data_IF_029476834159
#
_entry.id   IF_029476834159
#
_cell.length_a   1.000
_cell.length_b   1.000
_cell.length_c   1.000
_cell.angle_alpha   90.00
_cell.angle_beta   90.00
_cell.angle_gamma   90.00
#
_symmetry.space_group_name_H-M   'P 1'
#
loop_
_entity.id
_entity.type
_entity.pdbx_description
1 polymer ?
#
# COMPACT_ATOMS: atom_id res chain seq x y z
N UNK A 1 -1.74 -2.95 -14.67
CA UNK A 1 -1.60 -1.44 -13.87
C UNK A 1 -0.62 -1.64 -12.97
N UNK A 2 0.55 -1.18 -12.48
CA UNK A 2 1.52 -1.46 -11.12
C UNK A 2 1.37 0.29 -11.07
N UNK A 3 1.31 0.40 -9.40
CA UNK A 3 1.97 1.49 -9.05
C UNK A 3 3.37 2.04 -8.93
N UNK A 4 4.06 3.04 -9.22
CA UNK A 4 5.21 2.77 -8.82
C UNK A 4 5.38 3.61 -7.16
N UNK A 5 6.21 3.42 -6.65
CA UNK A 5 6.79 3.93 -5.30
C UNK A 5 7.56 5.03 -5.37
N UNK A 6 7.92 5.78 -6.15
CA UNK A 6 9.13 6.59 -5.87
C UNK A 6 9.11 7.14 -4.16
N UNK A 7 8.86 8.50 -3.67
CA UNK A 7 9.13 8.82 -2.48
C UNK A 7 7.56 8.61 -1.73
N UNK A 8 6.46 8.03 -2.14
CA UNK A 8 5.31 8.25 -1.39
C UNK A 8 4.28 9.31 -0.95
N UNK A 9 4.63 10.34 -1.77
CA UNK A 9 4.22 11.45 -1.43
C UNK A 9 3.22 12.08 -2.37
N UNK A 10 2.44 11.31 -3.50
CA UNK A 10 1.47 12.11 -3.58
C UNK A 10 0.01 11.51 -3.34
N UNK A 11 0.44 9.99 -2.65
CA UNK A 11 -0.73 9.31 -2.60
C UNK A 11 -1.35 8.70 -1.06
N UNK A 12 -2.29 9.01 -0.35
CA UNK A 12 -2.55 8.43 1.26
C UNK A 12 -3.23 7.09 0.82
N UNK A 13 -2.24 6.12 2.15
CA UNK A 13 -2.27 5.10 1.95
C UNK A 13 -3.56 4.11 2.17
N UNK A 14 -4.76 4.91 2.66
CA UNK A 14 -6.01 3.88 3.48
C UNK A 14 -7.22 5.16 1.93
N UNK A 15 -6.83 5.90 1.72
CA UNK A 15 -8.16 7.24 1.15
C UNK A 15 -7.80 6.79 -0.15
N UNK A 16 -6.69 6.65 -1.12
CA UNK A 16 -6.84 6.80 -2.45
C UNK A 16 -6.48 5.31 -2.92
N UNK A 17 -7.29 5.22 -4.46
CA UNK A 17 -6.92 4.58 -5.06
C UNK A 17 -6.18 3.83 -5.97
N UNK A 18 -4.85 4.34 -5.30
CA UNK A 18 -3.82 3.88 -5.56
C UNK A 18 -3.04 2.40 -5.66
N UNK A 19 -4.01 1.31 -5.83
CA UNK A 19 -4.19 -0.51 -5.83
C UNK A 19 -5.19 -0.73 -6.49
N UNK A 20 -5.23 0.13 -6.95
CA UNK A 20 -6.75 -0.55 -8.42
C UNK A 20 -8.04 0.49 -8.26
N UNK A 21 -9.15 0.04 -8.64
CA UNK A 21 -10.27 1.22 -8.38
C UNK A 21 -10.90 1.65 -7.14
N UNK A 22 -11.05 0.94 -6.23
CA UNK A 22 -11.29 1.09 -4.71
C UNK A 22 -10.03 1.33 -3.40
N UNK A 23 -10.46 2.19 -2.71
CA UNK A 23 -9.11 2.42 -1.82
C UNK A 23 -9.43 1.47 -0.67
N UNK A 24 -7.84 1.29 0.02
CA UNK A 24 -7.59 0.30 1.35
C UNK A 24 -8.76 0.18 2.25
N UNK A 25 -8.79 1.32 2.16
CA UNK A 25 -10.23 1.82 3.41
C UNK A 25 -11.64 1.38 3.10
N UNK A 26 -12.03 1.06 1.66
CA UNK A 26 -13.22 0.09 1.32
C UNK A 26 -13.41 -1.07 1.03
N UNK A 27 -12.03 -1.33 1.04
CA UNK A 27 -11.61 -2.78 0.73
C UNK A 27 -11.41 -3.72 2.28
N UNK A 28 -10.88 -2.65 2.93
CA UNK A 28 -10.18 -3.49 4.64
C UNK A 28 -10.76 -2.17 5.79
N UNK A 29 -11.91 -2.22 6.30
CA UNK A 29 -12.53 -1.36 6.66
C UNK A 29 -12.48 -1.67 8.12
N UNK A 30 -12.08 -2.59 8.52
CA UNK A 30 -11.72 -3.18 9.79
C UNK A 30 -10.46 -2.11 10.44
N UNK A 31 -9.39 -3.12 9.14
CA UNK A 31 -7.89 -2.51 9.09
C UNK A 31 -7.76 -1.24 9.94
N UNK A 32 -8.55 -0.65 8.82
CA UNK A 32 -8.78 1.25 8.80
C UNK A 32 -9.11 1.58 10.13
N UNK A 33 -9.82 1.30 10.84
CA UNK A 33 -10.48 1.26 11.66
C UNK A 33 -9.29 1.68 13.24
N UNK A 34 -8.88 0.28 13.25
CA UNK A 34 -7.38 0.18 14.18
C UNK A 34 -6.32 0.83 13.67
N UNK A 35 -5.95 1.21 12.47
CA UNK A 35 -5.06 2.28 11.31
C UNK A 35 -4.57 3.42 12.50
N UNK A 36 -3.18 3.41 13.11
CA UNK A 36 -2.91 4.92 13.33
C UNK A 36 -2.68 5.86 12.08
N UNK A 37 -2.55 5.13 10.81
CA UNK A 37 -2.17 5.74 9.52
C UNK A 37 -2.96 6.53 8.82
N UNK A 38 -3.96 5.87 9.30
CA UNK A 38 -5.74 6.67 8.45
C UNK A 38 -5.59 8.30 7.28
N UNK A 39 -4.39 8.88 7.65
CA UNK A 39 -4.67 10.20 7.03
C UNK A 39 -3.37 10.41 6.18
N UNK A 40 -2.34 8.96 6.54
CA UNK A 40 -0.57 9.39 6.17
C UNK A 40 -0.48 8.76 4.69
N UNK A 41 1.09 9.48 4.55
CA UNK A 41 0.96 9.27 2.79
C UNK A 41 2.21 7.74 2.62
N UNK A 42 1.53 7.47 1.55
CA UNK A 42 2.29 6.22 1.26
C UNK A 42 3.55 5.91 1.76
N UNK A 43 4.80 6.69 1.06
CA UNK A 43 5.84 7.34 1.97
C UNK A 43 6.26 7.05 3.18
N UNK A 44 5.34 7.51 4.36
CA UNK A 44 5.30 7.74 5.44
C UNK A 44 4.67 6.31 6.00
N UNK A 45 4.15 5.04 5.09
CA UNK A 45 3.82 3.88 5.75
C UNK A 45 4.49 2.63 5.67
N UNK A 46 5.96 2.99 5.26
CA UNK A 46 7.11 1.71 5.02
C UNK A 46 8.26 2.58 4.77
N UNK A 47 9.19 1.71 4.10
CA UNK A 47 10.33 2.73 4.27
C UNK A 47 10.94 1.44 2.93
N UNK A 48 12.19 1.92 2.21
CA UNK A 48 12.78 1.56 0.78
C UNK A 48 14.10 0.08 2.10
N UNK A 49 14.32 -0.59 2.09
CA UNK A 49 15.44 -1.14 2.82
C UNK A 49 16.16 -2.45 1.63
N UNK A 50 17.55 -2.05 1.41
CA UNK A 50 18.03 -2.72 0.00
C UNK A 50 17.19 -3.20 -0.45
N UNK A 51 16.73 -2.24 -1.18
CA UNK A 51 15.66 -2.42 -2.61
C UNK A 51 14.62 -2.78 -2.70
N UNK A 52 14.08 -3.43 -1.21
CA UNK A 52 12.40 -3.94 -1.07
C UNK A 52 11.88 -3.09 -0.15
N UNK A 53 10.87 -2.89 -0.78
CA UNK A 53 9.78 -2.01 0.27
C UNK A 53 9.42 -2.48 1.50
N UNK A 54 9.40 -2.47 2.60
CA UNK A 54 8.82 -2.98 4.28
C UNK A 54 7.80 -1.79 4.18
N UNK A 55 6.77 -2.49 4.86
CA UNK A 55 5.65 -2.05 5.52
C UNK A 55 5.76 -1.62 6.96
N UNK A 56 5.72 -0.31 7.10
CA UNK A 56 6.04 -0.40 8.87
C UNK A 56 4.29 0.58 9.37
N UNK A 57 3.30 -0.85 9.34
CA UNK A 57 2.06 -0.76 9.82
C UNK A 57 1.63 -0.52 11.15
N UNK A 58 1.26 0.22 11.68
CA UNK A 58 0.92 1.05 12.99
C UNK A 58 -0.55 0.59 13.37
N UNK A 59 -0.88 -0.07 14.51
CA UNK A 59 -2.41 -0.10 15.07
C UNK A 59 -2.97 0.14 16.32
N UNK A 60 -3.54 0.64 16.38
CA UNK A 60 -4.10 1.47 17.53
C UNK A 60 -4.97 0.42 18.96
N UNK A 61 -4.60 -1.17 18.68
CA UNK A 61 -4.77 -1.73 19.37
C UNK A 61 -4.30 -3.35 18.67
N UNK A 62 -4.74 -4.37 19.70
CA UNK A 62 -4.13 -6.01 19.90
C UNK A 62 -5.19 -6.43 18.33
N UNK A 63 -4.28 -6.68 17.19
CA UNK A 63 -5.27 -7.32 16.37
C UNK A 63 -5.95 -9.17 16.61
N UNK A 64 -7.22 -9.01 16.59
CA UNK A 64 -7.61 -10.30 16.46
C UNK A 64 -7.28 -11.53 15.19
N UNK A 65 -7.98 -12.39 15.54
CA UNK A 65 -7.71 -13.18 14.41
C UNK A 65 -7.97 -13.25 12.80
N UNK A 66 -9.01 -12.40 12.88
CA UNK A 66 -9.65 -12.08 11.60
C UNK A 66 -9.07 -10.77 10.90
N UNK A 67 -8.64 -10.06 11.48
CA UNK A 67 -7.65 -8.98 11.36
C UNK A 67 -6.24 -9.66 10.78
N UNK A 68 -5.60 -10.47 11.65
CA UNK A 68 -4.48 -10.69 10.98
C UNK A 68 -4.69 -11.30 8.97
N UNK A 69 -5.64 -12.22 9.12
CA UNK A 69 -6.11 -12.51 8.22
C UNK A 69 -6.38 -11.91 6.85
N UNK A 70 -6.71 -10.64 7.21
CA UNK A 70 -7.34 -9.64 6.47
C UNK A 70 -5.64 -8.93 6.11
N UNK A 71 -4.65 -8.77 7.20
CA UNK A 71 -3.56 -8.18 7.10
C UNK A 71 -2.80 -8.98 6.08
N UNK A 72 -2.97 -10.10 5.93
CA UNK A 72 -2.24 -11.05 4.83
C UNK A 72 -2.29 -10.60 3.95
N UNK A 73 -3.83 -10.60 3.25
CA UNK A 73 -4.28 -10.14 1.95
C UNK A 73 -3.31 -8.65 1.37
N UNK A 74 -4.10 -8.01 2.57
CA UNK A 74 -3.42 -7.21 2.56
C UNK A 74 -1.87 -6.44 1.91
N UNK A 75 -1.30 -7.49 2.80
CA UNK A 75 0.34 -7.28 2.43
C UNK A 75 0.47 -8.07 1.06
N UNK A 76 -0.14 -9.04 1.01
CA UNK A 76 0.17 -9.88 -0.75
C UNK A 76 -0.49 -8.56 -1.90
N UNK A 77 -1.33 -8.20 -1.62
CA UNK A 77 -2.13 -7.18 -2.62
C UNK A 77 -0.60 -5.90 -2.93
N UNK A 78 -0.22 -5.63 -1.55
CA UNK A 78 0.75 -4.24 -1.77
C UNK A 78 1.99 -4.69 -2.52
N UNK A 79 2.04 -5.99 -2.27
CA UNK A 79 3.81 -5.98 -2.25
C UNK A 79 3.95 -6.67 -4.06
N UNK A 80 2.98 -6.77 -4.35
CA UNK A 80 2.84 -7.53 -6.01
C UNK A 80 2.73 -5.84 -6.80
N UNK A 81 2.24 -4.96 -6.51
CA UNK A 81 2.32 -4.03 -7.22
C UNK A 81 3.66 -2.42 -7.24
N UNK A 82 4.54 -2.69 -6.02
CA UNK A 82 5.68 -1.60 -5.57
C UNK A 82 6.75 -1.78 -6.74
N UNK A 83 7.31 -0.85 -7.41
CA UNK A 83 8.47 -0.69 -7.90
C UNK A 83 9.35 0.44 -7.60
N UNK A 84 10.49 0.50 -7.24
CA UNK A 84 11.29 1.70 -6.88
C UNK A 84 11.78 2.77 -7.83
N UNK A 85 11.29 3.79 -7.92
CA UNK A 85 11.33 4.98 -9.24
C UNK A 85 11.59 6.00 -8.00
N UNK A 86 12.38 6.89 -9.20
CA UNK A 86 12.24 8.51 -9.02
C UNK A 86 11.42 9.14 -8.65
N UNK A 87 9.45 8.67 -8.77
CA UNK A 87 8.62 9.30 -8.87
C UNK A 87 7.50 8.65 -9.26
N UNK A 88 6.41 9.21 -8.76
CA UNK A 88 5.03 8.34 -7.86
C UNK A 88 4.60 8.32 -9.37
N UNK A 89 3.88 7.18 -9.48
CA UNK A 89 2.96 7.58 -10.55
C UNK A 89 2.50 5.72 -11.10
N UNK A 90 1.35 6.06 -11.94
CA UNK A 90 0.78 4.88 -12.83
C UNK A 90 1.65 4.34 -13.79
N UNK A 91 2.25 2.79 -14.27
CA UNK A 91 2.54 2.41 -15.46
C UNK A 91 1.23 1.26 -15.39
N UNK A 92 1.44 1.12 -17.14
CA UNK A 92 0.84 -0.09 -17.56
C UNK A 92 1.67 -0.95 -18.58
N UNK A 93 2.25 -1.81 -17.99
CA UNK A 93 2.96 -2.80 -18.76
C UNK A 93 2.19 -3.24 -19.78
N UNK A 94 2.15 -2.42 -20.63
CA UNK A 94 1.61 -2.47 -22.55
C UNK A 94 3.49 -2.08 -23.33
N UNK A 95 4.60 -3.25 -23.05
CA UNK A 95 5.54 -3.66 -24.11
C UNK A 95 6.60 -4.29 -24.19
N UNK A 96 5.98 -5.75 -23.84
CA UNK A 96 7.05 -6.54 -24.12
C UNK A 96 6.77 -7.56 -25.44
N UNK A 97 6.54 -6.53 -26.25
CA UNK A 97 6.76 -7.85 -27.75
C UNK A 97 6.93 -6.55 -28.92
N UNK A 98 8.55 -6.35 -28.92
CA UNK A 98 8.52 -5.89 -30.32
C UNK A 98 10.30 -6.53 -30.42
#
# INVERSE_FOLDING_TARGET
IRWKIGEGNQAKFWLDSWLGEETLASKFPRLFIISNQQNELLGNVGQWKEGEWEWTLSWRQNMFEWEKSQLEELQLLTNTNLVKDCGDGWWCEEEVMG
#
